data_IF_622907648058
#
_entry.id   IF_622907648058
#
_cell.length_a   1.000
_cell.length_b   1.000
_cell.length_c   1.000
_cell.angle_alpha   90.00
_cell.angle_beta   90.00
_cell.angle_gamma   90.00
#
_symmetry.space_group_name_H-M   'P 1'
#
loop_
_entity.id
_entity.type
_entity.pdbx_description
1 polymer ?
#
# COMPACT_ATOMS: atom_id res chain seq x y z
N UNK A 1 -4.76 -45.94 -24.58
CA UNK A 1 -4.78 -45.77 -23.01
C UNK A 1 -3.91 -45.21 -22.60
N UNK A 2 -2.62 -44.78 -23.26
CA UNK A 2 -1.71 -43.76 -22.70
C UNK A 2 -2.06 -42.46 -23.57
N UNK A 3 -3.18 -42.05 -24.15
CA UNK A 3 -3.51 -41.12 -24.87
C UNK A 3 -4.94 -40.43 -23.63
N UNK A 4 -5.05 -40.99 -22.98
CA UNK A 4 -6.17 -40.63 -21.99
C UNK A 4 -5.88 -40.63 -20.63
N UNK A 5 -4.48 -40.98 -20.57
CA UNK A 5 -3.58 -40.89 -19.05
C UNK A 5 -2.99 -39.17 -19.14
N UNK A 6 -2.54 -39.01 -20.65
CA UNK A 6 -2.16 -37.44 -20.69
C UNK A 6 -3.02 -36.77 -20.70
N UNK A 7 -4.22 -37.26 -21.33
CA UNK A 7 -5.24 -36.17 -21.42
C UNK A 7 -6.13 -35.39 -19.91
N UNK A 8 -5.70 -36.40 -18.92
CA UNK A 8 -6.12 -36.34 -17.30
C UNK A 8 -5.48 -35.77 -16.86
N UNK A 9 -4.14 -35.77 -17.29
CA UNK A 9 -2.96 -35.22 -15.90
C UNK A 9 -2.76 -33.86 -16.85
N UNK A 10 -3.27 -33.35 -17.73
CA UNK A 10 -2.97 -32.04 -18.46
C UNK A 10 -4.23 -31.64 -18.03
N UNK A 11 -5.55 -32.09 -18.05
CA UNK A 11 -6.71 -31.65 -17.28
C UNK A 11 -6.30 -31.45 -15.64
N UNK A 12 -5.88 -32.54 -15.29
CA UNK A 12 -5.89 -32.03 -13.60
C UNK A 12 -4.47 -31.20 -13.38
N UNK A 13 -3.32 -30.99 -14.52
CA UNK A 13 -2.30 -30.20 -14.34
C UNK A 13 -2.91 -28.71 -14.24
N UNK A 14 -3.78 -28.47 -15.23
CA UNK A 14 -4.60 -27.11 -15.29
C UNK A 14 -5.69 -26.95 -14.29
N UNK A 15 -5.99 -27.45 -13.87
CA UNK A 15 -7.12 -27.40 -12.52
C UNK A 15 -6.50 -27.26 -11.60
N UNK A 16 -5.30 -27.71 -10.95
CA UNK A 16 -4.76 -27.36 -10.35
C UNK A 16 -3.87 -25.70 -10.62
N UNK A 17 -3.54 -25.46 -11.66
CA UNK A 17 -3.34 -24.16 -11.76
C UNK A 17 -4.53 -23.58 -11.99
N UNK A 18 -5.68 -23.59 -12.27
CA UNK A 18 -6.49 -22.63 -11.80
C UNK A 18 -6.63 -22.35 -10.93
N UNK A 19 -7.04 -23.21 -9.76
CA UNK A 19 -7.30 -23.03 -8.68
C UNK A 19 -5.90 -22.26 -7.97
N UNK A 20 -4.99 -22.26 -8.21
CA UNK A 20 -3.65 -22.23 -7.82
C UNK A 20 -3.23 -20.55 -8.12
N UNK A 21 -3.88 -20.06 -8.87
CA UNK A 21 -4.30 -18.41 -9.47
C UNK A 21 -5.12 -17.79 -9.25
N UNK A 22 -6.31 -18.61 -8.79
CA UNK A 22 -7.51 -18.16 -8.02
C UNK A 22 -7.10 -17.58 -6.72
N UNK A 23 -6.23 -18.01 -5.82
CA UNK A 23 -5.61 -18.46 -4.82
C UNK A 23 -4.82 -16.82 -4.65
N UNK A 24 -4.05 -16.70 -6.05
CA UNK A 24 -3.28 -15.45 -6.50
C UNK A 24 -3.64 -14.48 -6.33
N UNK A 25 -5.13 -14.23 -7.20
CA UNK A 25 -5.87 -13.10 -7.16
C UNK A 25 -5.99 -12.94 -6.18
N UNK A 26 -6.83 -13.52 -5.06
CA UNK A 26 -7.24 -13.60 -4.08
C UNK A 26 -6.29 -12.69 -2.97
N UNK A 27 -4.98 -13.34 -3.06
CA UNK A 27 -3.59 -12.57 -2.10
C UNK A 27 -3.85 -11.66 -2.48
N UNK A 28 -3.69 -11.51 -3.84
CA UNK A 28 -3.46 -9.98 -4.60
C UNK A 28 -4.49 -8.99 -4.32
N UNK A 29 -5.43 -9.22 -4.22
CA UNK A 29 -6.50 -8.08 -3.62
C UNK A 29 -6.73 -7.47 -2.32
N UNK A 30 -6.37 -9.00 -1.78
CA UNK A 30 -6.08 -8.47 0.04
C UNK A 30 -4.95 -8.00 0.08
N UNK A 31 -3.59 -8.17 -0.55
CA UNK A 31 -2.59 -7.18 0.08
C UNK A 31 -2.71 -6.14 -0.69
N UNK A 32 -3.46 -5.71 -1.58
CA UNK A 32 -3.85 -3.95 -2.27
C UNK A 32 -4.41 -3.42 -1.07
N UNK A 33 -5.55 -4.17 -0.68
CA UNK A 33 -6.48 -3.28 0.36
C UNK A 33 -5.67 -3.40 1.82
N UNK A 34 -5.19 -4.39 2.22
CA UNK A 34 -4.67 -4.35 3.11
C UNK A 34 -3.25 -3.33 3.28
N UNK A 35 -2.85 -3.15 2.11
CA UNK A 35 -1.46 -2.03 1.82
C UNK A 35 -2.62 -0.42 1.79
N UNK A 36 -3.48 -0.44 1.62
CA UNK A 36 -4.25 1.03 1.60
C UNK A 36 -4.69 1.16 2.88
N UNK A 37 -5.46 0.40 3.28
CA UNK A 37 -5.93 0.63 4.86
C UNK A 37 -4.40 0.49 5.47
N UNK A 38 -3.50 0.09 5.65
CA UNK A 38 -2.24 0.24 6.42
C UNK A 38 -1.51 1.89 6.38
N UNK A 39 -1.80 2.47 4.95
CA UNK A 39 -1.70 3.79 4.92
C UNK A 39 -2.62 4.53 5.95
N UNK A 40 -3.72 4.47 5.89
CA UNK A 40 -4.98 4.76 6.54
C UNK A 40 -5.14 4.53 7.87
N UNK A 41 -4.63 3.70 8.41
CA UNK A 41 -4.43 3.29 9.88
C UNK A 41 -3.20 4.00 10.44
N UNK A 42 -1.88 4.51 9.76
CA UNK A 42 -1.02 5.14 9.64
C UNK A 42 -0.94 6.29 10.03
N UNK A 43 -2.01 7.00 9.23
CA UNK A 43 -2.29 8.80 9.03
C UNK A 43 -3.27 8.86 10.36
N UNK A 44 -4.08 7.57 10.74
CA UNK A 44 -5.23 7.95 11.58
C UNK A 44 -4.11 7.75 13.13
N UNK A 45 -3.67 7.09 13.60
CA UNK A 45 -3.02 6.99 14.31
C UNK A 45 -2.25 8.28 14.55
N UNK A 46 -1.22 8.80 13.80
CA UNK A 46 -0.67 10.01 13.76
C UNK A 46 -1.71 11.22 14.25
N UNK A 47 -2.80 11.17 13.78
CA UNK A 47 -3.88 12.37 14.09
C UNK A 47 -4.00 12.11 15.58
N UNK A 48 -4.66 10.77 15.75
CA UNK A 48 -5.24 10.40 17.22
C UNK A 48 -3.75 11.23 18.73
N UNK A 49 -2.67 10.81 17.69
CA UNK A 49 -1.40 11.16 18.66
C UNK A 49 -1.04 12.61 19.01
N UNK A 50 -1.75 13.65 17.65
CA UNK A 50 -1.40 15.07 17.77
C UNK A 50 -2.28 15.39 18.46
N UNK A 51 -3.92 15.16 18.12
CA UNK A 51 -5.29 15.51 18.67
C UNK A 51 -5.43 15.30 20.25
N UNK A 52 -5.35 13.99 20.63
CA UNK A 52 -5.40 13.54 22.36
C UNK A 52 -4.10 12.82 22.83
N UNK A 53 -2.82 13.87 23.53
CA UNK A 53 -1.58 13.27 23.56
C UNK A 53 -1.87 12.82 24.95
N UNK A 54 -3.08 13.12 25.70
CA UNK A 54 -3.42 12.81 26.98
C UNK A 54 -3.82 11.51 27.10
N UNK A 55 -4.57 10.97 26.10
CA UNK A 55 -4.51 9.87 26.45
C UNK A 55 -3.68 8.30 26.13
N UNK A 56 -3.20 8.13 27.47
CA UNK A 56 -1.64 7.37 26.84
C UNK A 56 -1.91 5.79 26.40
N UNK A 57 -3.48 5.38 26.40
CA UNK A 57 -4.04 3.71 25.88
C UNK A 57 -3.99 4.01 24.53
N UNK A 58 -4.05 5.08 23.93
CA UNK A 58 -3.89 4.87 22.06
C UNK A 58 -2.48 4.95 21.56
N UNK A 59 -1.60 5.29 22.48
CA UNK A 59 -0.16 4.81 22.09
C UNK A 59 0.92 3.96 22.79
N UNK A 60 -0.19 2.91 22.42
CA UNK A 60 0.81 1.93 23.82
C UNK A 60 1.03 0.52 22.46
N UNK A 61 1.98 -0.08 22.30
CA UNK A 61 2.31 -0.55 20.99
C UNK A 61 1.53 -2.20 21.09
N UNK A 62 0.53 -2.70 22.16
CA UNK A 62 -0.50 -3.22 22.36
C UNK A 62 -1.62 -3.03 21.82
N UNK A 63 -2.14 -1.70 22.14
CA UNK A 63 -2.90 -1.35 21.15
C UNK A 63 -3.24 -1.20 19.80
N UNK A 64 -1.97 -0.70 19.11
CA UNK A 64 -1.42 -0.50 17.67
C UNK A 64 -1.51 -2.33 17.44
N UNK A 65 -1.26 -2.74 18.06
CA UNK A 65 -1.20 -4.18 17.46
C UNK A 65 -2.36 -4.80 17.33
N UNK A 66 -3.43 -4.81 18.35
CA UNK A 66 -4.72 -5.17 18.43
C UNK A 66 -5.52 -4.73 17.16
N UNK A 67 -5.10 -3.16 16.58
CA UNK A 67 -5.93 -2.44 15.54
C UNK A 67 -5.10 -2.93 14.59
N UNK A 68 -3.88 -3.47 14.49
CA UNK A 68 -3.74 -4.78 13.13
C UNK A 68 -4.01 -5.61 12.96
N UNK A 69 -4.15 -6.01 13.99
CA UNK A 69 -5.37 -7.32 13.70
C UNK A 69 -6.34 -7.37 13.32
N UNK A 70 -7.14 -6.36 13.95
CA UNK A 70 -8.10 -6.50 13.69
C UNK A 70 -8.32 -5.87 12.27
N UNK A 71 -7.92 -5.17 11.55
CA UNK A 71 -7.64 -4.05 10.01
C UNK A 71 -7.20 -5.80 9.21
N UNK A 72 -6.53 -6.28 9.92
CA UNK A 72 -6.36 -8.25 8.67
C UNK A 72 -7.48 -8.64 8.44
N UNK A 73 -8.38 -8.93 9.78
CA UNK A 73 -9.84 -9.73 9.90
C UNK A 73 -10.43 -9.24 8.98
N UNK A 74 -10.72 -7.68 9.19
CA UNK A 74 -11.70 -6.75 8.07
C UNK A 74 -11.14 -7.26 6.88
N UNK A 75 -9.79 -7.09 6.49
CA UNK A 75 -9.49 -7.33 5.45
C UNK A 75 -9.69 -8.48 4.99
N UNK A 76 -9.41 -9.97 5.27
CA UNK A 76 -9.81 -10.94 4.93
C UNK A 76 -11.09 -11.24 4.29
N UNK A 77 -12.34 -10.46 5.79
CA UNK A 77 -13.66 -10.46 5.56
C UNK A 77 -13.75 -10.02 4.61
N UNK A 78 -13.57 -8.88 3.85
CA UNK A 78 -14.30 -7.95 2.90
C UNK A 78 -13.65 -8.73 1.36
N UNK A 79 -12.41 -9.78 1.47
CA UNK A 79 -11.84 -10.84 0.33
C UNK A 79 -12.73 -11.72 0.02
N UNK A 80 -13.02 -12.52 1.28
CA UNK A 80 -13.84 -13.57 1.18
C UNK A 80 -14.74 -14.01 0.08
N UNK A 81 -15.89 -12.95 0.68
CA UNK A 81 -17.66 -12.92 -0.67
C UNK A 81 -16.47 -12.77 -2.18
N UNK A 82 -15.66 -12.64 -2.43
CA UNK A 82 -15.18 -12.84 -3.81
C UNK A 82 -14.50 -14.15 -4.33
N UNK A 83 -14.26 -14.60 -2.99
CA UNK A 83 -13.56 -16.08 -3.14
C UNK A 83 -15.10 -16.93 -3.52
N UNK A 84 -15.94 -16.78 -2.04
CA UNK A 84 -17.10 -17.51 -2.63
C UNK A 84 -17.98 -17.72 -3.38
N UNK A 85 -17.88 -16.31 -3.76
CA UNK A 85 -19.01 -16.09 -5.09
C UNK A 85 -18.67 -16.28 -6.31
N UNK A 86 -17.53 -17.05 -6.17
CA UNK A 86 -16.67 -16.97 -8.02
C UNK A 86 -16.25 -15.90 -8.73
N UNK A 87 -16.43 -15.09 -7.99
CA UNK A 87 -15.92 -13.55 -8.63
C UNK A 87 -14.78 -13.78 -9.49
N UNK A 88 -13.70 -14.04 -8.96
CA UNK A 88 -12.31 -14.23 -9.45
C UNK A 88 -12.23 -15.77 -10.18
N UNK A 89 -12.46 -15.54 -11.38
CA UNK A 89 -12.55 -16.57 -12.71
C UNK A 89 -11.04 -16.34 -13.76
N UNK A 90 -10.87 -17.54 -13.86
CA UNK A 90 -9.43 -17.56 -14.98
C UNK A 90 -9.58 -17.68 -16.42
N UNK A 91 -9.14 -15.90 -16.55
CA UNK A 91 -9.59 -15.61 -18.46
C UNK A 91 -8.64 -16.16 -18.92
N UNK A 92 -8.99 -17.08 -20.12
CA UNK A 92 -8.10 -17.99 -21.05
C UNK A 92 -7.19 -17.19 -22.29
N UNK A 93 -8.19 -15.86 -22.04
CA UNK A 93 -7.50 -15.70 -23.44
C UNK A 93 -6.38 -14.42 -22.88
N UNK A 94 -6.37 -13.76 -21.47
CA UNK A 94 -5.29 -13.20 -20.81
C UNK A 94 -4.33 -14.10 -20.18
N UNK A 95 -4.37 -15.36 -19.82
CA UNK A 95 -3.79 -16.19 -18.79
C UNK A 95 -3.51 -15.80 -17.87
N UNK A 96 -4.80 -15.11 -16.49
CA UNK A 96 -4.79 -14.28 -15.87
C UNK A 96 -5.51 -14.70 -15.15
N UNK A 97 -6.16 -14.81 -13.40
CA UNK A 97 -6.90 -14.55 -12.80
C UNK A 97 -7.85 -13.44 -12.40
N UNK A 98 -8.55 -13.16 -12.43
CA UNK A 98 -8.92 -11.91 -12.27
C UNK A 98 -10.60 -12.17 -12.26
N UNK A 99 -11.12 -10.51 -11.26
CA UNK A 99 -12.31 -10.09 -11.19
C UNK A 99 -12.85 -9.83 -12.62
N UNK A 100 -14.09 -10.32 -13.40
CA UNK A 100 -13.74 -10.10 -15.33
C UNK A 100 -14.41 -8.58 -15.29
N UNK A 101 -13.60 -7.94 -15.75
CA UNK A 101 -13.59 -6.27 -16.75
C UNK A 101 -14.83 -6.60 -16.96
N UNK A 102 -16.22 -6.33 -16.59
CA UNK A 102 -17.40 -5.80 -17.30
C UNK A 102 -17.99 -4.61 -16.14
N UNK A 103 -18.31 -3.90 -16.54
CA UNK A 103 -19.11 -2.78 -15.58
C UNK A 103 -19.75 -3.73 -14.86
N UNK A 104 -19.69 -3.99 -13.63
CA UNK A 104 -20.03 -5.04 -12.70
C UNK A 104 -20.00 -4.37 -11.45
N UNK A 105 -21.13 -4.97 -10.57
CA UNK A 105 -21.27 -4.53 -8.82
C UNK A 105 -20.28 -4.89 -7.94
N UNK A 106 -19.22 -5.60 -8.68
CA UNK A 106 -18.12 -6.21 -8.17
C UNK A 106 -16.93 -5.16 -8.08
N UNK A 107 -16.80 -5.33 -9.41
CA UNK A 107 -15.67 -4.03 -9.78
C UNK A 107 -15.91 -2.80 -8.76
N UNK A 108 -17.13 -1.75 -9.09
CA UNK A 108 -17.20 -0.89 -8.14
C UNK A 108 -17.30 -0.89 -6.51
N UNK A 109 -17.47 -2.09 -6.13
CA UNK A 109 -17.47 -2.69 -4.94
C UNK A 109 -15.64 -2.61 -4.22
N UNK A 110 -14.91 -3.57 -5.18
CA UNK A 110 -13.81 -3.57 -4.89
C UNK A 110 -12.88 -1.88 -5.03
N UNK A 111 -13.07 -1.39 -6.33
CA UNK A 111 -12.62 -0.06 -6.32
C UNK A 111 -13.27 1.26 -4.91
N UNK A 112 -14.82 1.31 -4.84
CA UNK A 112 -14.85 1.51 -3.32
C UNK A 112 -13.90 1.47 -2.32
N UNK A 113 -14.10 0.42 -1.96
CA UNK A 113 -13.52 -0.50 -0.69
C UNK A 113 -11.67 -0.52 -0.71
N UNK A 114 -11.01 -0.74 -2.06
CA UNK A 114 -9.90 -1.08 -2.00
C UNK A 114 -9.08 0.54 -2.05
N UNK A 115 -10.01 1.34 -2.72
CA UNK A 115 -9.21 2.27 -3.58
C UNK A 115 -9.80 3.54 -2.66
N UNK A 116 -10.89 3.99 -3.05
CA UNK A 116 -11.83 5.43 -2.82
C UNK A 116 -11.86 5.54 -0.94
N UNK A 117 -12.52 4.70 -0.40
CA UNK A 117 -12.41 5.23 1.18
C UNK A 117 -11.42 4.76 1.45
N UNK A 118 -9.99 4.26 1.38
CA UNK A 118 -8.90 4.43 2.24
C UNK A 118 -7.84 5.79 1.48
N UNK A 119 -8.35 6.32 0.52
CA UNK A 119 -7.57 7.39 -0.34
C UNK A 119 -8.19 8.56 0.39
N UNK A 120 -9.47 8.65 0.66
CA UNK A 120 -10.33 9.70 0.87
C UNK A 120 -9.81 10.15 2.14
N UNK A 121 -9.85 9.02 3.02
CA UNK A 121 -9.61 9.13 4.72
C UNK A 121 -8.01 9.39 5.03
N UNK A 122 -7.43 9.00 3.93
CA UNK A 122 -6.08 9.65 4.29
C UNK A 122 -5.98 11.43 3.99
N UNK A 123 -6.42 11.41 2.77
CA UNK A 123 -6.99 12.95 2.28
C UNK A 123 -7.64 13.99 3.88
N UNK A 124 -8.24 13.17 3.92
CA UNK A 124 -9.26 13.62 5.19
C UNK A 124 -8.55 13.87 6.57
N UNK A 125 -8.15 12.86 6.84
CA UNK A 125 -6.98 12.98 7.89
C UNK A 125 -6.11 13.89 7.95
N UNK A 126 -5.64 14.15 6.52
CA UNK A 126 -4.61 15.27 6.41
C UNK A 126 -4.96 16.96 6.49
N UNK A 127 -5.96 16.92 5.94
CA UNK A 127 -6.34 18.08 5.77
C UNK A 127 -6.58 18.51 7.29
N UNK A 128 -7.51 17.89 8.16
CA UNK A 128 -7.89 17.82 9.16
C UNK A 128 -6.84 18.44 10.31
N UNK A 129 -5.34 17.35 10.32
CA UNK A 129 -4.25 17.45 10.82
C UNK A 129 -3.81 18.75 10.42
N UNK A 130 -3.77 19.02 9.09
CA UNK A 130 -3.11 20.63 8.89
C UNK A 130 -3.87 21.92 9.16
N UNK A 131 -4.93 21.87 9.38
CA UNK A 131 -5.94 22.83 9.84
C UNK A 131 -5.24 23.14 11.38
N UNK A 132 -5.69 21.49 12.01
CA UNK A 132 -5.31 21.96 13.39
C UNK A 132 -3.92 22.46 14.13
N UNK A 133 -2.85 21.93 13.21
CA UNK A 133 -1.41 22.35 13.65
C UNK A 133 -1.42 23.72 13.16
N UNK A 134 -2.44 24.36 11.87
CA UNK A 134 -2.37 26.25 11.63
C UNK A 134 -2.87 26.85 12.54
N UNK A 135 -4.66 26.24 13.05
CA UNK A 135 -5.00 26.68 14.32
C UNK A 135 -4.03 27.37 15.86
N UNK A 136 -3.65 25.63 16.39
CA UNK A 136 -2.58 25.80 17.18
C UNK A 136 -1.31 26.69 17.24
N UNK A 137 -0.67 27.05 16.13
CA UNK A 137 0.16 28.08 15.75
C UNK A 137 -0.61 29.39 16.01
N UNK A 138 -1.39 29.76 15.77
CA UNK A 138 -2.11 30.82 16.07
C UNK A 138 -2.31 31.65 17.59
N UNK A 139 -2.68 30.44 17.60
CA UNK A 139 -2.37 30.22 20.01
C UNK A 139 -1.34 30.41 20.31
N UNK A 140 -1.14 30.99 21.54
CA UNK A 140 -0.28 31.10 22.60
C UNK A 140 0.45 29.47 22.83
N UNK A 141 0.62 28.29 22.18
CA UNK A 141 0.52 27.45 22.75
C UNK A 141 1.84 27.09 22.80
N UNK A 142 2.42 25.95 24.23
CA UNK A 142 3.47 25.90 24.00
C UNK A 142 4.31 25.15 22.92
N UNK A 143 5.53 26.09 22.32
CA UNK A 143 6.43 25.64 21.32
C UNK A 143 6.59 24.22 21.55
N UNK A 144 6.94 23.49 22.27
CA UNK A 144 7.32 22.01 21.88
C UNK A 144 6.02 21.00 21.97
N UNK A 145 4.92 21.61 22.22
CA UNK A 145 3.60 21.20 21.76
C UNK A 145 3.61 20.88 20.06
N UNK A 146 3.63 22.18 19.61
CA UNK A 146 3.64 23.00 18.43
C UNK A 146 4.78 22.14 17.89
N UNK A 147 6.15 21.82 18.27
CA UNK A 147 6.99 21.00 17.48
C UNK A 147 6.78 19.32 17.79
N UNK A 148 6.25 19.12 18.15
CA UNK A 148 5.46 17.98 18.66
C UNK A 148 4.33 17.28 17.10
N UNK A 149 3.47 18.48 17.02
CA UNK A 149 2.84 18.73 16.30
C UNK A 149 2.95 18.76 14.63
N UNK A 150 3.64 19.24 14.61
CA UNK A 150 4.79 19.52 13.09
C UNK A 150 5.81 18.73 12.97
N UNK A 151 6.15 17.64 13.91
CA UNK A 151 6.72 16.38 13.52
C UNK A 151 5.86 15.12 12.97
N UNK A 152 4.59 14.90 13.21
CA UNK A 152 3.79 14.02 13.58
C UNK A 152 2.86 14.76 11.86
N UNK A 153 2.56 15.90 11.52
CA UNK A 153 2.15 16.34 10.53
C UNK A 153 3.60 15.72 9.43
N UNK A 154 4.86 15.65 9.53
CA UNK A 154 5.60 15.51 8.19
C UNK A 154 5.35 14.08 8.09
N UNK A 155 5.10 12.76 9.33
CA UNK A 155 4.73 11.95 8.97
C UNK A 155 3.46 11.24 8.41
N UNK A 156 2.27 12.10 8.72
CA UNK A 156 1.24 12.12 7.84
C UNK A 156 1.52 12.94 6.25
N UNK A 157 2.04 13.21 6.18
CA UNK A 157 2.44 14.21 4.90
C UNK A 157 4.05 13.13 4.10
N UNK A 158 4.23 12.58 4.52
CA UNK A 158 5.15 11.29 4.10
C UNK A 158 4.26 10.35 3.28
N UNK A 159 3.00 10.12 4.45
CA UNK A 159 1.97 8.88 3.97
C UNK A 159 0.78 9.06 3.09
N UNK A 160 0.78 10.19 2.89
CA UNK A 160 -0.03 11.05 1.90
C UNK A 160 0.59 11.01 0.23
N UNK A 161 2.05 11.58 0.53
CA UNK A 161 2.62 11.64 -0.43
C UNK A 161 3.03 10.06 -1.63
N UNK A 162 3.43 9.41 -0.42
CA UNK A 162 2.64 7.73 -0.73
C UNK A 162 1.61 7.15 -1.73
N UNK A 163 0.80 7.44 -0.19
CA UNK A 163 -0.63 7.04 -1.44
C UNK A 163 -0.98 8.18 -2.55
N UNK A 164 -0.73 8.90 -2.43
CA UNK A 164 -0.87 9.86 -4.55
C UNK A 164 -0.12 9.29 -4.91
N UNK A 165 1.43 8.89 -4.85
CA UNK A 165 1.90 8.22 -5.61
C UNK A 165 1.92 7.35 -6.47
N UNK A 166 0.70 6.31 -5.65
CA UNK A 166 0.43 5.10 -5.61
C UNK A 166 -0.69 5.65 -6.78
N UNK A 167 -1.74 5.95 -6.93
CA UNK A 167 -2.97 6.47 -7.44
C UNK A 167 -2.03 7.03 -9.08
N UNK A 168 -1.23 8.12 -8.59
CA UNK A 168 -0.66 8.84 -9.87
C UNK A 168 0.22 8.21 -10.57
N UNK A 169 0.50 6.91 -10.12
CA UNK A 169 1.46 5.54 -10.99
C UNK A 169 0.65 4.40 -11.23
N UNK A 170 -0.32 4.87 -10.55
CA UNK A 170 -1.10 3.73 -11.39
C UNK A 170 -2.19 3.95 -12.40
N UNK A 171 -2.33 5.08 -12.65
CA UNK A 171 -3.09 6.06 -13.57
C UNK A 171 -2.93 5.09 -15.07
N UNK A 172 -1.79 4.24 -15.44
CA UNK A 172 -1.40 3.76 -16.78
C UNK A 172 -2.47 3.07 -16.59
N UNK A 173 -2.41 1.86 -15.59
CA UNK A 173 -3.10 0.79 -15.61
C UNK A 173 -4.60 1.43 -15.62
N UNK A 174 -5.27 2.45 -14.61
CA UNK A 174 -6.45 2.53 -15.24
C UNK A 174 -6.66 2.94 -16.60
N UNK A 175 -6.39 3.71 -17.52
CA UNK A 175 -5.89 3.88 -18.50
C UNK A 175 -6.17 2.86 -19.52
N UNK A 176 -5.41 1.73 -19.72
CA UNK A 176 -5.24 0.69 -20.27
C UNK A 176 -6.45 -0.49 -20.12
N UNK A 177 -6.77 -0.75 -18.44
CA UNK A 177 -8.36 -1.45 -18.29
C UNK A 177 -9.37 -0.72 -18.85
N UNK A 178 -9.19 0.93 -18.96
CA UNK A 178 -10.36 1.04 -19.28
C UNK A 178 -10.61 1.25 -20.92
N UNK A 179 -9.58 1.39 -21.84
CA UNK A 179 -9.40 1.25 -22.87
C UNK A 179 -9.93 -0.41 -23.19
N UNK A 180 -9.61 -1.88 -22.53
CA UNK A 180 -9.72 -2.78 -22.57
C UNK A 180 -11.27 -2.97 -22.73
N UNK A 181 -12.29 -2.35 -22.60
CA UNK A 181 -13.82 -2.13 -22.58
C UNK A 181 -14.39 -1.86 -23.82
N UNK A 182 -13.28 -0.85 -24.56
CA UNK A 182 -13.64 -0.55 -25.50
C UNK A 182 -13.27 -1.29 -27.35
N UNK A 183 -11.96 -1.79 -26.80
CA UNK A 183 -11.10 -2.69 -28.01
C UNK A 183 -11.31 -4.14 -27.90
N UNK A 184 -11.72 -4.43 -28.80
CA UNK A 184 -11.87 -6.18 -29.47
C UNK A 184 -10.51 -6.92 -29.54
N UNK A 185 -10.75 -7.79 -29.34
CA UNK A 185 -8.91 -8.65 -28.39
C UNK A 185 -8.39 -8.94 -29.91
N UNK A 186 -7.15 -9.20 -29.81
CA UNK A 186 -6.47 -9.43 -28.91
C UNK A 186 -6.16 -8.12 -27.76
N UNK A 187 -5.62 -9.02 -26.51
CA UNK A 187 -5.94 -7.56 -25.36
C UNK A 187 -4.56 -7.68 -24.94
N UNK A 188 -3.59 -7.23 -25.67
CA UNK A 188 -2.27 -7.19 -25.35
C UNK A 188 -2.34 -5.67 -24.19
N UNK A 189 -3.07 -4.75 -24.66
CA UNK A 189 -2.85 -3.91 -23.45
C UNK A 189 -3.07 -4.07 -22.03
N UNK A 190 -3.79 -5.24 -21.59
CA UNK A 190 -4.06 -6.16 -20.64
C UNK A 190 -2.72 -6.72 -19.65
N UNK A 191 -1.79 -7.23 -20.29
CA UNK A 191 -0.73 -7.75 -19.68
C UNK A 191 0.02 -6.30 -19.22
N UNK A 192 0.35 -5.14 -19.95
CA UNK A 192 0.83 -4.27 -19.95
C UNK A 192 0.27 -3.53 -18.75
N UNK A 193 -1.18 -3.22 -18.71
CA UNK A 193 -1.62 -2.90 -17.67
C UNK A 193 -0.62 -3.31 -16.01
N UNK A 194 -0.90 -4.91 -15.95
CA UNK A 194 -0.58 -5.33 -14.76
C UNK A 194 0.92 -4.67 -14.18
N UNK A 195 2.31 -5.04 -15.44
CA UNK A 195 3.13 -4.50 -15.88
C UNK A 195 3.44 -3.39 -14.67
N UNK A 196 2.98 -2.39 -15.58
CA UNK A 196 2.76 -1.15 -14.99
C UNK A 196 2.14 -0.75 -13.54
N UNK A 197 1.04 -2.07 -13.02
CA UNK A 197 0.80 -2.13 -11.26
C UNK A 197 2.12 -2.57 -10.59
N UNK A 198 2.44 -3.75 -10.91
CA UNK A 198 4.01 -4.43 -10.26
C UNK A 198 4.92 -3.13 -10.13
N UNK A 199 5.57 -2.47 -11.17
CA UNK A 199 6.31 -1.83 -11.19
C UNK A 199 5.44 -0.65 -10.12
N UNK A 200 4.67 0.05 -10.69
CA UNK A 200 3.84 1.18 -9.43
C UNK A 200 4.35 0.98 -8.26
N UNK A 201 3.56 -0.12 -7.40
CA UNK A 201 3.95 -1.11 -6.23
C UNK A 201 5.44 -0.94 -5.99
N UNK A 202 5.82 -1.34 -6.67
CA UNK A 202 7.44 -1.84 -6.29
C UNK A 202 8.51 -0.12 -6.33
N UNK A 203 7.78 0.70 -6.79
CA UNK A 203 8.33 2.16 -6.65
C UNK A 203 8.19 2.78 -5.49
N UNK A 204 6.72 2.33 -4.92
CA UNK A 204 6.28 3.21 -3.51
C UNK A 204 6.65 2.06 -2.35
N UNK A 205 7.32 0.74 -2.47
CA UNK A 205 8.25 0.31 -1.64
C UNK A 205 9.41 1.10 -1.17
N UNK A 206 9.80 1.52 -2.48
CA UNK A 206 11.48 1.64 -2.89
C UNK A 206 11.40 3.17 -1.69
N UNK A 207 10.30 4.20 -2.20
CA UNK A 207 9.93 5.38 -1.98
C UNK A 207 9.54 5.49 -0.46
N UNK A 208 8.58 4.20 -0.04
CA UNK A 208 9.00 3.70 1.24
C UNK A 208 9.68 3.94 2.48
N UNK A 209 10.94 2.65 1.26
CA UNK A 209 12.16 2.81 2.34
C UNK A 209 13.10 3.33 2.33
N UNK A 210 13.16 4.83 1.25
CA UNK A 210 13.98 6.02 1.78
C UNK A 210 13.41 7.06 2.69
N UNK A 211 11.82 6.79 2.91
CA UNK A 211 11.63 7.91 4.03
C UNK A 211 11.93 7.43 5.59
N UNK A 212 12.31 5.86 6.13
CA UNK A 212 12.35 5.48 6.77
C UNK A 212 13.48 5.86 7.41
N UNK A 213 13.51 6.68 8.29
CA UNK A 213 15.04 7.34 8.99
C UNK A 213 15.93 6.24 9.66
N UNK A 214 15.67 5.37 10.28
CA UNK A 214 17.01 4.18 10.43
C UNK A 214 17.43 3.66 9.44
N UNK A 215 17.14 3.77 8.31
CA UNK A 215 17.50 3.36 7.07
C UNK A 215 18.95 4.02 6.81
N UNK A 216 18.29 5.97 6.98
CA UNK A 216 19.35 6.27 6.73
C UNK A 216 20.55 6.89 7.52
N UNK A 217 20.41 6.74 8.50
CA UNK A 217 20.99 6.27 9.74
C UNK A 217 22.40 4.95 9.58
N UNK A 218 21.61 4.23 9.42
CA UNK A 218 22.50 2.74 8.92
C UNK A 218 23.31 2.91 8.10
N UNK A 219 22.51 3.84 6.92
CA UNK A 219 23.41 3.79 5.37
C UNK A 219 24.57 4.50 5.29
N UNK A 220 24.34 6.06 6.55
CA UNK A 220 25.11 6.67 7.05
C UNK A 220 26.64 6.57 7.94
N UNK A 221 25.81 5.42 8.65
CA UNK A 221 26.92 4.63 9.58
C UNK A 221 27.74 3.93 9.36
N UNK A 222 27.31 3.10 7.98
CA UNK A 222 28.23 2.21 7.03
C UNK A 222 29.28 2.95 5.92
N UNK A 223 28.57 3.67 5.81
CA UNK A 223 29.33 4.92 4.25
C UNK A 223 30.62 5.56 5.30
N UNK A 224 29.75 5.75 6.86
CA UNK A 224 31.56 6.76 7.20
C UNK A 224 31.93 5.97 7.97
N UNK A 225 32.09 4.84 7.99
CA UNK A 225 32.93 3.69 8.57
C UNK A 225 34.06 3.21 7.29
N UNK A 226 33.67 3.28 5.88
CA UNK A 226 34.78 3.75 4.89
C UNK A 226 35.77 4.71 4.49
N UNK A 227 36.03 5.96 5.22
CA UNK A 227 36.37 6.62 5.31
C UNK A 227 37.34 7.05 6.79
N UNK A 228 38.48 6.22 6.87
CA UNK A 228 39.13 6.47 8.25
C UNK A 228 39.83 8.11 7.80
N UNK A 229 38.89 9.16 8.24
CA UNK A 229 39.51 10.47 8.72
C UNK A 229 41.18 10.08 9.36
N UNK A 230 42.19 9.96 9.45
CA UNK A 230 43.55 10.35 9.82
C UNK A 230 43.38 11.84 10.82
N UNK A 231 43.55 11.59 12.47
CA UNK A 231 43.64 13.11 12.40
C UNK A 231 45.12 13.33 12.22
N UNK A 232 44.95 14.44 11.83
CA UNK A 232 46.30 15.30 11.47
C UNK A 232 46.79 15.22 12.70
N UNK A 233 47.76 14.93 13.30
CA UNK A 233 48.54 15.84 14.55
C UNK A 233 49.26 16.36 14.07
N UNK A 234 48.62 17.80 14.51
CA UNK A 234 50.14 18.76 14.73
C UNK A 234 50.72 18.76 16.05
N UNK A 235 51.66 18.50 15.30
CA UNK A 235 53.20 18.14 16.73
C UNK A 235 53.14 19.84 16.44
N UNK A 236 52.78 20.34 17.85
CA UNK A 236 53.32 21.60 18.67
C UNK A 236 55.10 21.07 18.60
N UNK A 237 55.96 22.34 17.77
CA UNK A 237 57.08 21.85 17.96
C UNK A 237 57.71 23.57 18.55
N UNK A 238 58.15 23.09 19.60
CA UNK A 238 59.04 24.44 20.93
C UNK A 238 58.64 25.93 20.45
#
# INVERSE_FOLDING_TARGET
MAIFTLQHDLQQSNEKNISFCIILGFLGYGADGLQNYSYLLTAAYQYISVVYPNKIIWRTIKFEFCLIIIFWIICILYTLPLLVTGQITYNIDNQVCEIPLRLSLPIVYVAAIIYIIPNFGIAAVYIKLTRYVHQMSFRTISNNTIFHARRELRLVQRTFILSNSLVVLGLPYMIFVLTSFFTSPPKYHFRIAFICADISVLVVVIIGYCFTPNIKTIIRKILSRSTPVEPIRYTART
#
